data_IF_734327347531
#
_entry.id   IF_734327347531
#
_cell.length_a   1.000
_cell.length_b   1.000
_cell.length_c   1.000
_cell.angle_alpha   90.00
_cell.angle_beta   90.00
_cell.angle_gamma   90.00
#
_symmetry.space_group_name_H-M   'P 1'
#
loop_
_entity.id
_entity.type
_entity.pdbx_description
1 polymer ?
#
# COMPACT_ATOMS: atom_id res chain seq x y z
N UNK A 1 -25.28 -29.80 61.90
CA UNK A 1 -24.26 -29.52 60.92
C UNK A 1 -24.16 -30.66 59.79
N UNK A 2 -24.44 -30.37 58.35
CA UNK A 2 -23.64 -30.99 56.88
C UNK A 2 -24.45 -31.07 56.16
N UNK A 3 -23.49 -29.45 54.91
CA UNK A 3 -23.22 -30.12 53.99
C UNK A 3 -24.08 -30.61 53.01
N UNK A 4 -24.25 -29.36 50.98
CA UNK A 4 -22.84 -28.81 50.87
C UNK A 4 -22.71 -27.81 49.18
N UNK A 5 -22.39 -27.34 48.90
CA UNK A 5 -22.31 -26.36 48.12
C UNK A 5 -21.90 -26.69 46.49
N UNK A 6 -22.49 -25.76 45.78
CA UNK A 6 -22.43 -25.36 44.61
C UNK A 6 -21.99 -26.67 43.34
N UNK A 7 -22.81 -26.36 42.17
CA UNK A 7 -21.57 -26.58 40.81
C UNK A 7 -22.25 -26.44 39.39
N UNK A 8 -22.46 -25.26 39.33
CA UNK A 8 -23.15 -25.25 37.45
C UNK A 8 -21.92 -24.53 37.17
N UNK A 9 -21.25 -24.99 36.02
CA UNK A 9 -19.97 -24.90 35.14
C UNK A 9 -20.53 -23.59 34.32
N UNK A 10 -19.89 -22.73 34.01
CA UNK A 10 -20.34 -22.18 32.59
C UNK A 10 -19.31 -22.27 31.73
N UNK A 11 -19.47 -22.90 30.62
CA UNK A 11 -18.11 -23.21 29.51
C UNK A 11 -18.29 -21.83 28.34
N UNK A 12 -17.67 -21.11 29.15
CA UNK A 12 -17.27 -19.78 28.12
C UNK A 12 -16.84 -20.04 26.63
N UNK A 13 -17.67 -19.97 25.48
CA UNK A 13 -17.32 -20.22 24.35
C UNK A 13 -16.33 -19.19 24.32
N UNK A 14 -14.79 -19.41 23.95
CA UNK A 14 -13.73 -17.93 23.50
C UNK A 14 -14.17 -18.45 21.72
N UNK A 15 -14.82 -17.50 21.20
CA UNK A 15 -14.63 -17.54 19.54
C UNK A 15 -13.30 -17.12 19.22
N UNK A 16 -12.50 -17.53 18.16
CA UNK A 16 -11.08 -17.27 18.26
C UNK A 16 -11.37 -15.74 17.37
N UNK A 17 -10.79 -15.29 18.17
CA UNK A 17 -10.75 -13.47 17.34
C UNK A 17 -9.20 -14.17 15.91
N UNK A 18 -10.39 -14.42 15.10
CA UNK A 18 -9.40 -14.20 13.17
C UNK A 18 -8.85 -12.80 13.40
N UNK A 19 -7.40 -12.83 13.48
CA UNK A 19 -6.98 -11.45 13.95
C UNK A 19 -6.50 -10.93 12.05
N UNK A 20 -7.45 -9.89 12.06
CA UNK A 20 -7.73 -9.62 10.68
C UNK A 20 -6.06 -9.42 10.00
N UNK A 21 -5.87 -9.37 9.18
CA UNK A 21 -4.71 -9.92 8.34
C UNK A 21 -4.47 -8.61 7.36
N UNK A 22 -4.04 -7.69 7.97
CA UNK A 22 -4.15 -6.05 7.40
C UNK A 22 -2.93 -5.50 7.84
N UNK A 23 -2.57 -4.28 7.25
CA UNK A 23 -1.75 -3.46 7.41
C UNK A 23 -2.62 -2.23 7.46
N UNK A 24 -1.89 -1.60 8.63
CA UNK A 24 -2.99 -0.31 8.82
C UNK A 24 -1.60 0.52 8.57
N UNK A 25 -1.92 1.97 8.09
CA UNK A 25 -1.21 3.16 7.55
C UNK A 25 -1.96 4.10 7.86
N UNK A 26 -1.26 5.15 8.95
CA UNK A 26 -1.65 6.08 9.51
C UNK A 26 -1.52 7.52 8.28
N UNK A 27 -2.59 7.93 8.61
CA UNK A 27 -2.88 9.45 7.55
C UNK A 27 -2.04 10.23 8.48
N UNK A 28 -0.82 11.05 7.29
CA UNK A 28 -0.21 12.10 7.40
C UNK A 28 1.42 11.05 7.27
N UNK A 29 1.24 9.56 7.27
CA UNK A 29 2.37 9.12 7.07
C UNK A 29 3.15 9.54 5.91
N UNK A 30 4.71 10.16 5.90
CA UNK A 30 5.29 10.00 4.79
C UNK A 30 6.11 8.87 4.57
N UNK A 31 6.25 8.62 2.74
CA UNK A 31 6.61 7.49 2.15
C UNK A 31 7.18 8.14 1.43
N UNK A 32 8.81 7.48 1.25
CA UNK A 32 9.40 7.90 0.22
C UNK A 32 9.16 6.85 -0.98
N UNK A 33 9.02 7.47 -2.16
CA UNK A 33 8.41 6.40 -3.60
C UNK A 33 10.01 7.12 -4.73
N UNK A 34 10.28 5.54 -5.67
CA UNK A 34 11.01 6.18 -7.02
C UNK A 34 10.02 5.79 -7.54
N UNK A 35 9.97 6.44 -8.23
CA UNK A 35 9.33 6.26 -10.34
C UNK A 35 9.75 4.80 -10.69
N UNK A 36 8.96 3.65 -11.01
CA UNK A 36 9.52 2.95 -11.97
C UNK A 36 10.06 3.39 -13.22
N UNK A 37 9.47 3.65 -13.49
CA UNK A 37 9.68 4.74 -15.31
C UNK A 37 10.46 6.26 -15.26
N UNK A 38 10.66 7.06 -16.03
CA UNK A 38 10.83 7.81 -16.41
C UNK A 38 9.71 8.32 -16.93
N UNK A 39 9.00 9.41 -16.10
CA UNK A 39 7.82 10.08 -16.55
C UNK A 39 7.94 11.67 -17.13
N UNK A 40 7.71 12.05 -18.54
CA UNK A 40 8.00 13.48 -18.75
C UNK A 40 6.49 13.75 -19.48
N UNK A 41 6.21 14.84 -18.58
CA UNK A 41 4.91 15.80 -18.73
C UNK A 41 5.14 16.71 -19.38
N UNK A 42 4.33 17.66 -20.85
CA UNK A 42 4.14 18.31 -20.93
C UNK A 42 3.00 18.95 -20.39
N UNK A 43 3.07 20.51 -20.82
CA UNK A 43 1.73 21.36 -19.92
C UNK A 43 0.53 20.89 -21.00
N UNK A 44 -0.71 20.60 -20.28
CA UNK A 44 -1.66 19.92 -20.20
C UNK A 44 -1.62 18.33 -20.84
N UNK A 45 -0.96 17.57 -20.50
CA UNK A 45 -0.71 16.26 -20.63
C UNK A 45 -1.13 15.59 -19.29
N UNK A 46 -1.72 14.13 -19.36
CA UNK A 46 -2.03 13.56 -17.97
C UNK A 46 -1.84 12.43 -18.45
N UNK A 47 -1.23 11.32 -17.28
CA UNK A 47 -0.47 9.99 -17.89
C UNK A 47 -1.18 9.40 -16.54
N UNK A 48 -1.87 7.93 -17.03
CA UNK A 48 -2.36 7.14 -16.11
C UNK A 48 -1.77 6.02 -15.55
N UNK A 49 -1.69 5.26 -14.68
CA UNK A 49 -0.92 4.73 -14.36
C UNK A 49 0.64 4.52 -14.21
N UNK A 50 1.19 6.16 -13.67
CA UNK A 50 2.46 5.84 -13.02
C UNK A 50 2.54 5.42 -12.17
N UNK A 51 3.69 4.38 -12.11
CA UNK A 51 3.63 3.14 -11.21
C UNK A 51 5.41 3.75 -10.33
N UNK A 52 5.26 3.67 -8.84
CA UNK A 52 6.44 4.01 -8.22
C UNK A 52 6.34 3.40 -7.21
N UNK A 53 8.04 2.61 -6.84
CA UNK A 53 8.03 1.45 -6.07
C UNK A 53 8.38 2.35 -4.45
N UNK A 54 8.57 1.48 -3.83
CA UNK A 54 8.53 1.81 -2.31
C UNK A 54 8.94 0.96 -1.77
N UNK A 55 10.20 0.74 -0.56
CA UNK A 55 11.20 0.51 0.30
C UNK A 55 9.84 0.06 1.45
N UNK A 56 9.67 -1.30 1.34
CA UNK A 56 8.29 -1.56 2.41
C UNK A 56 9.14 -1.94 4.18
N UNK A 57 10.07 -1.49 4.50
CA UNK A 57 10.71 -0.93 5.73
C UNK A 57 10.16 0.24 6.03
N UNK A 58 9.45 0.58 5.73
CA UNK A 58 8.63 2.20 6.26
C UNK A 58 7.43 1.91 6.88
N UNK A 59 6.79 0.58 6.51
CA UNK A 59 5.87 0.00 6.97
C UNK A 59 6.42 -0.48 8.50
N UNK A 60 6.17 0.27 9.26
CA UNK A 60 6.72 -0.25 11.26
C UNK A 60 5.84 -1.45 11.54
N UNK A 61 4.89 -1.70 11.29
CA UNK A 61 3.31 -2.54 11.61
C UNK A 61 3.42 -4.05 10.64
N UNK A 62 4.46 -3.93 9.59
CA UNK A 62 4.39 -5.14 8.83
C UNK A 62 5.72 -5.93 8.55
N UNK A 63 6.30 -5.91 9.62
CA UNK A 63 7.78 -6.74 9.60
C UNK A 63 7.76 -8.11 9.87
N UNK A 64 6.15 -8.64 10.28
CA UNK A 64 5.44 -9.82 10.22
C UNK A 64 5.23 -10.22 8.45
N UNK A 65 5.13 -9.64 8.26
CA UNK A 65 4.39 -9.79 7.01
C UNK A 65 5.06 -10.02 5.81
N UNK A 66 6.41 -9.58 6.06
CA UNK A 66 7.80 -10.36 5.03
C UNK A 66 6.98 -9.75 3.67
N UNK A 67 7.13 -8.25 3.36
CA UNK A 67 6.55 -7.63 2.51
C UNK A 67 7.73 -7.61 1.72
N UNK A 68 7.83 -7.79 0.53
CA UNK A 68 8.37 -6.85 -0.56
C UNK A 68 8.10 -5.97 -1.32
N UNK A 69 9.14 -5.19 -2.29
CA UNK A 69 8.64 -4.40 -3.29
C UNK A 69 7.33 -3.78 -3.79
N UNK A 70 7.07 -3.13 -2.81
CA UNK A 70 6.09 -2.13 -2.83
C UNK A 70 5.61 -1.14 -4.28
N UNK A 71 4.35 -1.19 -4.71
CA UNK A 71 4.06 -0.05 -5.46
C UNK A 71 2.99 0.54 -5.38
N UNK A 72 2.48 1.90 -4.94
CA UNK A 72 2.06 3.15 -5.65
C UNK A 72 1.55 3.08 -6.98
N UNK A 73 0.39 2.83 -7.66
CA UNK A 73 -0.19 3.51 -8.54
C UNK A 73 -0.57 5.16 -8.64
N UNK A 74 -0.31 5.69 -9.83
CA UNK A 74 -0.82 7.33 -9.91
C UNK A 74 -1.18 7.73 -11.05
N UNK A 75 -2.16 8.55 -11.02
CA UNK A 75 -2.54 9.30 -12.41
C UNK A 75 -1.27 10.89 -12.12
N UNK A 76 -0.90 10.69 -13.10
CA UNK A 76 -0.25 12.04 -12.62
C UNK A 76 -0.28 13.11 -13.89
N UNK A 77 -0.47 14.54 -13.70
CA UNK A 77 -0.71 15.34 -14.74
C UNK A 77 -0.26 16.87 -14.10
N UNK A 78 0.23 17.32 -15.47
CA UNK A 78 0.57 19.15 -15.14
C UNK A 78 -0.43 19.76 -16.20
N UNK A 79 -0.91 20.86 -15.21
CA UNK A 79 -1.91 21.63 -15.88
C UNK A 79 -1.63 23.14 -15.26
N UNK A 80 -1.64 24.09 -16.67
CA UNK A 80 -1.62 25.35 -16.15
C UNK A 80 -0.33 25.40 -15.00
N UNK A 81 0.61 25.00 -15.57
CA UNK A 81 2.11 24.74 -14.50
C UNK A 81 2.22 24.71 -13.37
N UNK A 82 0.81 23.49 -13.02
CA UNK A 82 0.81 22.97 -11.63
C UNK A 82 0.76 21.50 -11.69
N UNK A 83 1.55 20.35 -10.93
CA UNK A 83 1.76 19.28 -10.92
C UNK A 83 0.44 18.48 -10.33
N UNK A 84 -0.75 18.05 -10.46
CA UNK A 84 -1.45 17.16 -9.77
C UNK A 84 -1.19 15.52 -10.00
N UNK A 85 -1.20 15.33 -8.69
CA UNK A 85 -0.99 13.66 -8.21
C UNK A 85 -2.13 13.05 -7.82
N UNK A 86 -2.59 11.96 -8.11
CA UNK A 86 -3.71 11.68 -8.00
C UNK A 86 -3.59 10.04 -7.54
N UNK A 87 -2.85 9.68 -6.04
CA UNK A 87 -2.86 8.34 -6.27
C UNK A 87 -4.00 7.62 -6.07
N UNK A 88 -4.00 5.93 -6.49
CA UNK A 88 -4.72 5.09 -7.00
C UNK A 88 -5.01 3.84 -5.83
N UNK A 89 -3.91 2.94 -6.00
CA UNK A 89 -3.55 2.14 -5.24
C UNK A 89 -2.22 1.80 -4.65
N UNK A 90 -2.01 0.90 -3.70
CA UNK A 90 -0.85 0.21 -3.17
C UNK A 90 -0.77 -1.17 -3.10
N UNK A 91 0.16 -1.77 -3.43
CA UNK A 91 0.10 -2.81 -3.52
C UNK A 91 1.45 -3.38 -3.33
N UNK A 92 1.84 -4.62 -2.25
CA UNK A 92 2.85 -4.96 -1.76
C UNK A 92 2.72 -6.51 -1.51
N UNK A 93 2.99 -7.27 -2.30
CA UNK A 93 3.53 -8.48 -2.11
C UNK A 93 4.54 -9.25 -1.16
N UNK A 94 4.21 -10.23 -0.63
CA UNK A 94 4.59 -10.84 0.45
C UNK A 94 5.75 -11.50 -0.28
N UNK A 95 6.91 -12.35 0.64
CA UNK A 95 7.56 -13.40 0.19
C UNK A 95 7.12 -14.59 0.67
N UNK A 96 5.97 -14.38 1.82
CA UNK A 96 5.17 -15.62 1.76
C UNK A 96 3.75 -16.15 0.66
N UNK A 97 3.75 -15.02 -0.68
CA UNK A 97 2.80 -15.26 -1.16
C UNK A 97 1.24 -14.81 -1.21
N UNK A 98 1.05 -13.80 -0.06
CA UNK A 98 -0.21 -13.00 -0.15
C UNK A 98 0.64 -11.91 -0.44
N UNK A 99 -0.79 -11.10 -1.15
CA UNK A 99 -0.37 -9.40 -1.98
C UNK A 99 -1.31 -8.85 -1.33
N UNK A 100 -0.79 -7.76 -0.31
CA UNK A 100 -1.62 -6.59 0.56
C UNK A 100 -1.93 -5.66 -0.32
N UNK A 101 -3.17 -5.36 -0.43
CA UNK A 101 -3.98 -3.83 -1.54
C UNK A 101 -4.45 -3.40 -0.51
N UNK A 102 -4.12 -2.00 -0.74
CA UNK A 102 -5.00 -0.99 -0.32
C UNK A 102 -5.70 -0.42 -1.77
N UNK A 103 -6.84 0.00 -1.94
CA UNK A 103 -7.59 0.70 -3.22
C UNK A 103 -7.91 2.12 -2.79
N UNK A 104 -8.11 2.94 -3.57
CA UNK A 104 -8.10 4.19 -3.35
C UNK A 104 -7.41 5.00 -2.40
N UNK A 105 -6.21 4.52 -2.25
CA UNK A 105 -4.78 5.51 -1.39
C UNK A 105 -5.43 6.80 -2.23
N UNK A 106 -5.71 7.97 -0.81
CA UNK A 106 -5.23 9.63 -0.92
C UNK A 106 -4.04 9.91 -0.79
N UNK A 107 -2.87 10.19 -1.27
CA UNK A 107 -1.64 10.84 -0.97
C UNK A 107 -1.60 11.80 -1.86
N UNK A 108 -0.63 12.77 -1.36
CA UNK A 108 -0.28 13.78 -1.96
C UNK A 108 1.47 13.88 -1.99
N UNK A 109 1.86 14.41 -3.24
CA UNK A 109 3.34 14.26 -3.42
C UNK A 109 3.66 15.56 -2.95
N UNK A 110 4.69 15.50 -2.06
CA UNK A 110 5.06 16.84 -1.43
C UNK A 110 5.65 17.78 -1.60
N UNK A 111 6.82 17.10 -3.24
CA UNK A 111 7.68 17.27 -3.60
C UNK A 111 7.11 18.62 -4.53
N UNK A 112 7.22 20.15 -4.79
CA UNK A 112 6.87 20.86 -5.02
C UNK A 112 6.89 20.96 -7.46
N UNK A 113 6.16 21.38 -7.62
CA UNK A 113 6.20 21.43 -9.41
C UNK A 113 7.50 22.03 -9.80
N UNK A 114 7.85 23.11 -8.54
CA UNK A 114 9.16 23.90 -9.10
C UNK A 114 10.44 23.15 -9.01
N UNK A 115 10.32 21.92 -8.00
CA UNK A 115 11.64 21.16 -8.31
C UNK A 115 11.66 20.12 -8.99
N UNK A 116 10.23 19.83 -9.51
CA UNK A 116 10.33 19.18 -11.08
C UNK A 116 10.42 19.38 -12.25
N UNK A 117 10.24 20.92 -12.40
CA UNK A 117 10.23 21.43 -13.34
C UNK A 117 11.55 21.40 -14.20
N UNK A 118 11.30 20.84 -15.32
CA UNK A 118 12.52 20.65 -16.16
C UNK A 118 12.47 21.45 -17.29
N UNK A 119 11.69 22.14 -17.93
CA UNK A 119 11.62 23.72 -18.68
C UNK A 119 10.31 24.32 -18.32
N UNK A 120 10.94 25.52 -18.50
CA UNK A 120 9.93 26.73 -17.80
C UNK A 120 10.15 27.79 -18.64
N UNK A 121 9.09 28.69 -18.88
CA UNK A 121 8.59 30.41 -19.64
C UNK A 121 8.00 31.56 -18.59
N UNK A 122 7.28 31.82 -19.20
CA UNK A 122 5.79 32.24 -17.33
C UNK A 122 5.48 31.61 -16.66
N UNK A 123 5.47 30.37 -16.15
CA UNK A 123 5.70 28.97 -15.61
C UNK A 123 6.08 28.15 -15.89
N UNK A 124 5.72 26.66 -15.23
CA UNK A 124 6.89 25.17 -15.83
C UNK A 124 5.77 24.65 -16.79
N UNK A 125 6.28 24.70 -18.11
CA UNK A 125 6.09 23.75 -19.32
C UNK A 125 6.34 22.29 -19.40
N UNK A 126 7.39 21.40 -18.55
CA UNK A 126 7.16 20.71 -18.57
C UNK A 126 8.14 19.95 -17.54
N UNK A 127 7.50 18.43 -16.78
CA UNK A 127 7.96 18.10 -15.81
C UNK A 127 8.84 16.96 -16.25
N UNK A 128 9.68 15.98 -15.44
CA UNK A 128 9.70 15.19 -15.24
C UNK A 128 10.21 14.34 -14.18
N UNK A 129 9.51 12.72 -13.69
CA UNK A 129 9.80 12.43 -12.83
C UNK A 129 10.75 11.42 -13.62
N UNK A 130 12.25 11.08 -12.89
CA UNK A 130 13.12 10.23 -13.00
C UNK A 130 13.25 8.77 -12.43
N UNK A 131 13.87 7.72 -12.75
CA UNK A 131 13.92 6.78 -11.78
C UNK A 131 15.08 6.58 -10.74
N UNK A 132 15.40 7.71 -11.03
CA UNK A 132 16.74 7.72 -9.85
C UNK A 132 16.71 8.65 -8.78
N UNK A 133 15.69 9.44 -9.09
CA UNK A 133 15.02 9.79 -7.85
C UNK A 133 14.30 9.38 -6.80
N UNK A 134 14.48 10.13 -5.61
CA UNK A 134 13.39 9.89 -4.44
C UNK A 134 12.16 10.80 -4.53
N UNK A 135 11.24 10.63 -4.29
CA UNK A 135 10.33 11.59 -4.10
C UNK A 135 9.61 11.21 -2.49
N UNK A 136 8.63 12.12 -2.04
CA UNK A 136 8.07 11.86 -0.99
C UNK A 136 6.51 12.28 -0.62
N UNK A 137 5.74 11.28 -0.57
CA UNK A 137 4.34 11.21 -0.92
C UNK A 137 4.02 11.30 0.46
N UNK A 138 2.76 12.15 1.28
CA UNK A 138 2.35 11.46 2.38
C UNK A 138 0.86 11.54 2.52
N UNK A 139 0.02 10.26 3.31
CA UNK A 139 -1.02 9.87 3.13
C UNK A 139 -2.22 10.64 3.36
N UNK A 140 -2.55 11.26 2.88
CA UNK A 140 -3.86 12.33 3.29
C UNK A 140 -4.94 11.56 4.07
N UNK A 141 -5.13 10.36 4.22
CA UNK A 141 -6.20 9.90 4.86
C UNK A 141 -5.48 8.63 5.04
N UNK A 142 -6.21 7.83 6.43
CA UNK A 142 -5.25 6.90 6.88
C UNK A 142 -6.39 5.37 5.52
N UNK A 143 -5.28 4.62 5.26
CA UNK A 143 -5.49 3.49 4.62
C UNK A 143 -5.04 2.02 5.31
N UNK A 144 -6.08 1.49 4.37
CA UNK A 144 -5.51 -0.07 4.97
C UNK A 144 -5.20 -0.99 4.03
N UNK A 145 -4.30 -2.05 3.93
CA UNK A 145 -3.75 -3.02 3.45
C UNK A 145 -4.63 -4.07 3.72
N UNK A 146 -5.04 -4.64 2.72
CA UNK A 146 -5.07 -6.10 3.24
C UNK A 146 -4.92 -7.10 2.73
N UNK A 147 -4.79 -8.28 3.00
CA UNK A 147 -4.36 -9.43 2.02
C UNK A 147 -5.59 -9.23 1.04
N UNK A 148 -4.77 -9.85 -0.53
CA UNK A 148 -5.65 -10.16 -1.24
C UNK A 148 -5.67 -11.70 -1.58
N UNK A 149 -7.09 -11.78 -1.75
CA UNK A 149 -7.06 -12.93 -2.19
C UNK A 149 -6.66 -14.04 -2.95
N UNK A 150 -5.49 -14.56 -2.77
CA UNK A 150 -5.12 -15.30 -3.44
C UNK A 150 -5.84 -17.09 -3.84
N UNK A 151 -6.25 -17.56 -5.02
CA UNK A 151 -6.99 -18.56 -5.53
C UNK A 151 -6.03 -19.54 -5.40
N UNK A 152 -4.55 -19.20 -5.77
CA UNK A 152 -3.70 -20.56 -6.34
C UNK A 152 -2.93 -21.23 -4.87
N UNK A 153 -3.16 -20.12 -3.71
CA UNK A 153 -2.11 -20.59 -2.49
C UNK A 153 -3.39 -21.39 -1.83
N UNK A 154 -4.23 -20.51 -2.25
CA UNK A 154 -6.05 -21.56 -0.98
C UNK A 154 -5.79 -23.25 -2.11
N UNK A 155 -5.81 -23.05 -3.49
CA UNK A 155 -5.46 -24.46 -3.77
C UNK A 155 -4.31 -25.70 -3.58
N UNK A 156 -3.20 -24.33 -3.62
CA UNK A 156 -1.73 -25.26 -2.59
C UNK A 156 -2.24 -25.76 -1.49
N UNK A 157 -2.46 -24.91 -0.67
CA UNK A 157 -3.19 -25.36 0.61
C UNK A 157 -3.99 -26.50 0.91
N UNK A 158 -4.65 -26.73 -0.02
CA UNK A 158 -6.18 -27.74 0.21
C UNK A 158 -5.26 -29.25 -0.26
N UNK A 159 -4.40 -29.18 -1.83
CA UNK A 159 -3.37 -30.00 -2.18
C UNK A 159 -2.29 -30.05 -0.85
N UNK A 160 -1.46 -29.79 -0.19
CA UNK A 160 -0.68 -30.08 1.01
C UNK A 160 -1.73 -30.52 2.36
N UNK A 161 -2.69 -30.30 2.52
CA UNK A 161 -3.30 -30.74 3.38
C UNK A 161 -3.98 -32.33 2.90
N UNK A 162 -4.17 -32.32 1.92
CA UNK A 162 -4.75 -33.59 1.50
C UNK A 162 -3.45 -34.49 1.63
N UNK A 163 -2.31 -34.11 0.96
CA UNK A 163 -0.83 -35.08 0.94
C UNK A 163 -0.49 -35.34 2.50
N UNK A 164 -0.92 -34.27 3.80
CA UNK A 164 -0.99 -34.82 5.28
C UNK A 164 -1.64 -35.48 5.91
N UNK A 165 -2.81 -35.91 5.24
CA UNK A 165 -4.35 -36.39 5.85
C UNK A 165 -4.09 -38.16 5.18
N UNK A 166 -3.37 -38.34 4.39
CA UNK A 166 -2.74 -39.78 3.97
C UNK A 166 -1.66 -41.11 4.19
#
# INVERSE_FOLDING_TARGET
MKKLILGVALTGLSMPLIADDAINLASGSQLDVQSVSQVRLQDGETQDNVWFSLDPTQFSDAADKQLSNCVLTAQVALDSGELFFTSRSLRCPSRTGDVYTAENVSAKLITSTNQLCTASGSYCTEVTLDTSAAYRVELEAAAKMEAAYNASREVNRIRIDQQRAD
#
